data_IF_743236811623
#
_entry.id   IF_743236811623
#
_cell.length_a   1.000
_cell.length_b   1.000
_cell.length_c   1.000
_cell.angle_alpha   90.00
_cell.angle_beta   90.00
_cell.angle_gamma   90.00
#
_symmetry.space_group_name_H-M   'P 1'
#
loop_
_entity.id
_entity.type
_entity.pdbx_description
1 polymer ?
#
# COMPACT_ATOMS: atom_id res chain seq x y z
N UNK A 1 2.64 16.73 8.46
CA UNK A 1 1.25 16.88 9.34
C UNK A 1 0.79 15.70 8.18
N UNK A 2 0.05 16.51 7.23
CA UNK A 2 -1.15 15.80 6.47
C UNK A 2 -0.64 14.22 5.89
N UNK A 3 0.20 14.24 5.18
CA UNK A 3 1.04 13.12 4.65
C UNK A 3 1.77 12.26 5.49
N UNK A 4 2.34 12.61 6.83
CA UNK A 4 2.47 12.00 7.75
C UNK A 4 0.80 11.20 8.45
N UNK A 5 0.76 11.76 8.88
CA UNK A 5 -1.02 11.40 9.22
C UNK A 5 -1.31 10.15 8.62
N UNK A 6 -1.57 10.57 6.80
CA UNK A 6 -2.23 9.04 6.44
C UNK A 6 -1.14 8.17 6.38
N UNK A 7 0.61 8.39 6.20
CA UNK A 7 1.33 7.27 6.60
C UNK A 7 1.46 6.42 7.45
N UNK A 8 1.54 7.09 8.93
CA UNK A 8 1.24 6.08 10.20
C UNK A 8 -0.30 5.35 10.10
N UNK A 9 -1.26 6.32 9.92
CA UNK A 9 -2.80 5.32 10.34
C UNK A 9 -2.92 4.65 9.07
N UNK A 10 -2.63 4.64 7.75
CA UNK A 10 -3.16 3.92 6.67
C UNK A 10 -1.97 3.15 6.17
N UNK A 11 -0.60 3.01 6.70
CA UNK A 11 0.81 2.43 6.07
C UNK A 11 1.03 2.16 7.90
N UNK A 12 2.45 1.54 7.81
CA UNK A 12 3.04 1.05 8.75
C UNK A 12 4.51 1.78 9.28
N UNK A 13 4.41 2.86 10.05
CA UNK A 13 5.73 3.62 10.30
C UNK A 13 6.99 3.24 11.27
N UNK A 14 7.76 2.91 10.95
CA UNK A 14 8.83 2.54 11.53
C UNK A 14 9.26 3.69 12.75
N UNK A 15 9.61 3.59 13.66
CA UNK A 15 9.93 4.64 15.13
C UNK A 15 11.07 4.15 15.07
N UNK A 16 11.61 3.19 15.76
CA UNK A 16 12.92 2.66 15.86
C UNK A 16 13.45 1.31 16.00
N UNK A 17 14.33 1.09 16.86
CA UNK A 17 14.65 -0.40 17.34
C UNK A 17 14.72 -0.49 18.53
N UNK A 18 14.38 -1.43 19.54
CA UNK A 18 15.25 -1.50 20.84
C UNK A 18 15.06 -3.10 21.58
N UNK A 19 16.11 -3.00 21.91
CA UNK A 19 16.71 -4.19 22.57
C UNK A 19 15.92 -4.85 24.11
N UNK A 20 14.93 -6.17 23.63
CA UNK A 20 15.12 -7.22 24.67
C UNK A 20 15.76 -8.55 24.34
N UNK A 21 15.83 -9.63 25.66
CA UNK A 21 16.07 -10.94 25.19
C UNK A 21 17.22 -11.29 24.40
N UNK A 22 18.55 -10.35 24.66
CA UNK A 22 19.30 -10.46 24.23
C UNK A 22 19.64 -10.20 22.66
N UNK A 23 18.30 -9.61 21.88
CA UNK A 23 17.68 -9.67 20.46
C UNK A 23 17.14 -7.82 19.87
N UNK A 24 17.86 -7.64 18.86
CA UNK A 24 17.17 -6.18 18.38
C UNK A 24 15.92 -6.26 17.86
N UNK A 25 15.14 -5.55 18.25
CA UNK A 25 13.48 -5.75 17.71
C UNK A 25 13.32 -3.96 17.31
N UNK A 26 12.31 -4.13 16.23
CA UNK A 26 12.11 -3.28 15.13
C UNK A 26 10.60 -2.53 15.81
N UNK A 27 10.33 -1.03 16.44
CA UNK A 27 9.15 -0.97 16.64
C UNK A 27 8.86 0.04 16.07
N UNK A 28 7.55 -0.41 15.72
CA UNK A 28 6.70 0.17 14.50
C UNK A 28 5.00 0.83 14.99
N UNK A 29 4.60 1.29 14.81
CA UNK A 29 3.57 2.31 14.57
C UNK A 29 2.67 2.15 13.63
N UNK A 30 0.93 2.29 14.32
CA UNK A 30 0.19 1.47 13.08
C UNK A 30 -1.21 1.91 13.68
N UNK A 31 -2.13 3.00 13.37
CA UNK A 31 -3.39 2.21 13.82
C UNK A 31 -4.23 0.86 13.82
N UNK A 32 -5.10 1.00 14.99
CA UNK A 32 -5.61 -0.20 14.96
C UNK A 32 -6.55 -0.87 14.12
N UNK A 33 -6.96 -1.89 13.62
CA UNK A 33 -7.75 -2.27 12.38
C UNK A 33 -9.22 -1.85 12.42
N UNK A 34 -9.64 -1.38 13.49
CA UNK A 34 -11.02 -0.63 13.15
C UNK A 34 -10.90 0.77 12.80
N UNK A 35 -9.68 1.14 13.09
CA UNK A 35 -9.90 2.63 12.55
C UNK A 35 -9.22 2.91 11.16
N UNK A 36 -9.06 2.09 10.36
CA UNK A 36 -8.38 1.97 8.84
C UNK A 36 -8.75 1.17 8.23
N UNK A 37 -10.32 0.57 8.29
CA UNK A 37 -11.02 -0.40 7.52
C UNK A 37 -11.61 0.41 6.46
N UNK A 38 -12.32 0.86 6.52
CA UNK A 38 -13.02 2.13 5.29
C UNK A 38 -12.90 3.16 5.73
N UNK A 39 -13.30 3.61 3.89
CA UNK A 39 -12.85 4.94 3.47
C UNK A 39 -13.15 6.19 4.44
N UNK A 40 -14.49 5.73 4.90
CA UNK A 40 -14.95 6.50 5.95
C UNK A 40 -13.97 7.11 7.55
N UNK A 41 -13.45 6.14 7.18
CA UNK A 41 -12.19 6.59 9.00
C UNK A 41 -11.19 7.29 7.84
N UNK A 42 -10.81 7.37 7.13
CA UNK A 42 -9.50 8.15 6.53
C UNK A 42 -9.90 10.17 6.50
N UNK A 43 -11.71 9.96 6.62
CA UNK A 43 -11.86 11.26 6.92
C UNK A 43 -12.14 12.28 8.11
N UNK A 44 -12.43 10.85 9.10
CA UNK A 44 -12.30 11.31 10.79
C UNK A 44 -10.72 11.56 11.03
N UNK A 45 -9.82 11.10 10.37
CA UNK A 45 -8.22 10.96 10.60
C UNK A 45 -8.27 12.57 10.99
N UNK A 46 -7.65 13.38 12.66
CA UNK A 46 -7.46 14.40 12.64
C UNK A 46 -5.61 14.77 12.71
N UNK A 47 -5.80 15.67 11.96
CA UNK A 47 -4.52 16.76 11.49
C UNK A 47 -4.67 17.82 12.49
N UNK A 48 -3.17 18.12 13.13
CA UNK A 48 -2.84 19.78 13.69
C UNK A 48 -2.80 20.69 12.87
N UNK A 49 -3.22 21.77 13.00
CA UNK A 49 -3.33 23.13 12.22
C UNK A 49 -2.22 24.19 12.36
N UNK A 50 -1.74 24.79 11.93
CA UNK A 50 -0.93 26.27 12.56
C UNK A 50 -1.28 26.53 13.82
N UNK A 51 -2.93 26.98 14.16
CA UNK A 51 -2.83 27.72 15.54
C UNK A 51 -3.55 26.05 16.68
N UNK A 52 -2.50 25.31 15.95
CA UNK A 52 -3.07 24.25 17.00
C UNK A 52 -3.87 23.24 17.02
N UNK A 53 -5.52 23.45 16.55
CA UNK A 53 -6.50 22.92 16.54
C UNK A 53 -6.13 21.58 15.60
N UNK A 54 -7.11 20.51 16.20
CA UNK A 54 -6.88 19.15 15.57
C UNK A 54 -8.58 19.31 14.45
N UNK A 55 -8.46 19.31 12.88
CA UNK A 55 -8.62 19.57 11.82
C UNK A 55 -8.87 18.35 11.78
N UNK A 56 -10.62 17.56 11.40
CA UNK A 56 -10.67 15.94 10.46
C UNK A 56 -10.20 16.55 8.92
N UNK A 57 -9.50 15.39 8.70
CA UNK A 57 -8.98 15.15 6.76
C UNK A 57 -10.49 15.65 5.98
N UNK A 58 -11.34 15.03 6.65
CA UNK A 58 -12.71 14.86 5.67
C UNK A 58 -13.47 17.06 4.88
N UNK A 59 -12.33 17.48 6.01
CA UNK A 59 -12.87 19.01 6.42
C UNK A 59 -11.65 19.39 4.92
N UNK A 60 -10.70 18.96 4.27
CA UNK A 60 -9.58 19.35 3.49
C UNK A 60 -9.27 18.50 2.20
N UNK A 61 -9.45 17.09 2.46
CA UNK A 61 -9.88 17.00 0.90
C UNK A 61 -10.83 15.92 0.55
N UNK A 62 -10.75 15.57 -0.66
CA UNK A 62 -11.67 14.48 -1.13
C UNK A 62 -11.55 13.08 -2.00
N UNK A 63 -12.10 12.19 -1.77
CA UNK A 63 -11.54 10.46 -1.74
C UNK A 63 -12.31 10.52 -3.43
N UNK A 64 -11.35 10.07 -3.99
CA UNK A 64 -11.68 9.41 -5.01
C UNK A 64 -11.46 7.93 -5.87
N UNK A 65 -11.83 7.19 -6.18
CA UNK A 65 -11.95 5.63 -6.86
C UNK A 65 -10.94 5.81 -8.26
N UNK A 66 -10.13 4.97 -8.30
CA UNK A 66 -9.21 5.14 -9.71
C UNK A 66 -8.73 3.57 -9.85
N UNK A 67 -9.30 3.39 -11.11
CA UNK A 67 -8.49 1.83 -11.48
C UNK A 67 -7.12 2.07 -12.26
N UNK A 68 -6.35 1.23 -11.85
CA UNK A 68 -5.22 0.90 -12.26
C UNK A 68 -4.25 -0.67 -12.26
N UNK A 69 -3.31 -1.05 -13.06
CA UNK A 69 -2.98 -1.95 -12.79
C UNK A 69 -2.20 -2.41 -11.31
N UNK A 70 -2.88 -3.54 -10.42
CA UNK A 70 -1.60 -3.47 -9.27
C UNK A 70 -0.16 -3.81 -9.88
N UNK A 71 0.02 -4.55 -10.59
CA UNK A 71 1.82 -4.54 -10.94
C UNK A 71 1.61 -4.15 -12.86
N UNK A 72 2.87 -3.41 -12.83
CA UNK A 72 2.98 -3.26 -14.19
C UNK A 72 4.71 -3.89 -14.38
N UNK A 73 4.22 -4.94 -15.07
CA UNK A 73 5.62 -6.16 -16.08
C UNK A 73 6.19 -5.32 -17.08
N UNK A 74 7.65 -5.40 -16.33
CA UNK A 74 8.05 -5.07 -17.83
C UNK A 74 9.26 -6.44 -18.55
N UNK A 75 9.20 -6.53 -19.76
CA UNK A 75 10.34 -7.22 -20.45
C UNK A 75 11.22 -6.42 -20.95
N UNK A 76 12.65 -6.54 -21.61
CA UNK A 76 13.32 -5.23 -21.91
C UNK A 76 13.08 -4.12 -22.33
N UNK A 77 12.74 -4.00 -20.66
CA UNK A 77 12.74 -2.47 -20.66
C UNK A 77 11.44 -1.67 -21.18
N UNK A 78 10.52 -2.51 -21.98
CA UNK A 78 8.93 -2.18 -22.40
C UNK A 78 8.02 -2.90 -21.10
N UNK A 79 7.10 -1.76 -21.15
CA UNK A 79 5.77 -2.80 -20.63
C UNK A 79 4.93 -4.02 -21.41
N UNK A 80 4.70 -5.07 -20.55
CA UNK A 80 4.40 -6.26 -20.91
C UNK A 80 3.53 -6.69 -20.20
N UNK A 81 2.78 -7.54 -20.81
CA UNK A 81 1.69 -8.99 -20.39
C UNK A 81 2.55 -10.36 -20.56
N UNK A 82 2.53 -10.72 -19.22
CA UNK A 82 3.37 -12.67 -19.44
C UNK A 82 2.52 -13.00 -20.13
N UNK A 83 2.33 -14.12 -21.32
CA UNK A 83 1.41 -14.82 -21.62
C UNK A 83 2.14 -16.36 -20.74
N UNK A 84 1.20 -17.10 -20.13
CA UNK A 84 1.49 -18.55 -19.74
C UNK A 84 0.84 -19.47 -20.69
N UNK A 85 0.89 -20.75 -20.86
CA UNK A 85 0.22 -21.67 -21.81
C UNK A 85 0.82 -23.27 -21.41
N UNK A 86 0.32 -24.11 -22.08
CA UNK A 86 1.02 -25.30 -21.94
C UNK A 86 0.95 -25.96 -23.40
N UNK A 87 1.18 -26.68 -24.16
CA UNK A 87 0.88 -27.80 -24.96
C UNK A 87 0.31 -28.69 -24.40
N UNK A 88 -0.78 -28.65 -25.84
CA UNK A 88 -1.91 -29.71 -25.91
C UNK A 88 -1.46 -31.26 -25.28
N UNK A 89 -2.26 -31.83 -25.33
CA UNK A 89 -1.55 -33.24 -24.89
C UNK A 89 -0.99 -34.08 -25.89
N UNK A 90 0.39 -34.44 -26.05
CA UNK A 90 0.79 -35.70 -27.62
C UNK A 90 1.38 -34.36 -28.49
N UNK A 91 1.01 -32.82 -28.28
CA UNK A 91 1.89 -31.83 -29.04
C UNK A 91 3.46 -31.05 -28.43
N UNK A 92 4.30 -31.14 -29.59
CA UNK A 92 5.53 -30.77 -28.60
C UNK A 92 5.65 -29.25 -28.33
N UNK A 93 6.44 -29.11 -27.55
CA UNK A 93 6.62 -27.63 -27.27
C UNK A 93 6.93 -26.86 -28.08
N UNK A 94 7.90 -27.53 -29.24
CA UNK A 94 7.84 -26.58 -30.60
C UNK A 94 6.83 -26.40 -31.28
N UNK A 95 5.78 -27.43 -31.73
CA UNK A 95 4.94 -27.17 -32.19
C UNK A 95 4.06 -26.33 -31.59
N UNK A 96 3.93 -25.89 -30.19
CA UNK A 96 3.02 -25.28 -29.04
C UNK A 96 3.33 -23.79 -29.87
N UNK A 97 4.29 -23.35 -29.63
CA UNK A 97 5.33 -22.43 -29.94
C UNK A 97 5.58 -21.72 -31.17
N UNK A 98 5.38 -22.56 -32.27
CA UNK A 98 5.45 -21.80 -34.06
C UNK A 98 3.99 -21.47 -34.38
#
# INVERSE_FOLDING_TARGET
>A
NIFETLSINLGTAYVNDFNAFGRVYQVRAQADQAFRLDRADILKLKVRSATGALVPLGTLIEIRDVTGPALVQRYNMYVSVPLQGNAAPGVSTGDALA
#
